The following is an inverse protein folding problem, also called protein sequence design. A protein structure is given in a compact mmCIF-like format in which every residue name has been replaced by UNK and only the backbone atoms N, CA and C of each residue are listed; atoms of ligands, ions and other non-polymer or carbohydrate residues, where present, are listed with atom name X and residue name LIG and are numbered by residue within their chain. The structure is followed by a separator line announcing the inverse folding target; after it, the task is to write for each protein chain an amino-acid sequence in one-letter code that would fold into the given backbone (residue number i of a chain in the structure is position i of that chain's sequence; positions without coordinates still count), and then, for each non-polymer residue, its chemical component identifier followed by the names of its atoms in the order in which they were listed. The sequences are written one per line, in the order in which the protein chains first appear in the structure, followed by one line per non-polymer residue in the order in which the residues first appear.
data_IF_852253113129
#
_entry.id   IF_852253113129
#
_cell.length_a   1.000
_cell.length_b   1.000
_cell.length_c   1.000
_cell.angle_alpha   90.00
_cell.angle_beta   90.00
_cell.angle_gamma   90.00
#
_symmetry.space_group_name_H-M   'P 1'
#
loop_
_entity.id
_entity.type
_entity.pdbx_description
1 polymer ?
#
# COMPACT_ATOMS: atom_id res chain seq x y z
N UNK A 1 14.28 -40.68 -8.30
CA UNK A 1 13.08 -41.03 -9.41
C UNK A 1 12.16 -40.91 -10.13
N UNK A 2 12.04 -40.91 -11.00
CA UNK A 2 10.65 -40.06 -11.94
C UNK A 2 9.38 -40.20 -11.63
N UNK A 3 8.48 -39.61 -11.66
CA UNK A 3 7.24 -39.47 -11.31
C UNK A 3 7.20 -40.55 -10.04
N UNK A 4 7.63 -39.91 -8.57
CA UNK A 4 7.20 -40.85 -7.52
C UNK A 4 5.83 -40.72 -7.32
N UNK A 5 4.79 -39.43 -7.38
CA UNK A 5 3.86 -39.17 -7.27
C UNK A 5 2.80 -40.71 -7.97
N UNK A 6 2.78 -41.27 -8.94
CA UNK A 6 2.66 -41.85 -9.78
C UNK A 6 3.37 -43.35 -9.46
N UNK A 7 4.06 -43.55 -8.62
CA UNK A 7 4.33 -45.03 -8.20
C UNK A 7 4.52 -45.31 -6.74
N UNK A 8 4.37 -46.45 -6.44
CA UNK A 8 3.83 -47.40 -5.25
C UNK A 8 5.11 -46.99 -4.28
N UNK A 9 4.93 -46.41 -3.25
CA UNK A 9 5.85 -45.89 -2.19
C UNK A 9 6.87 -46.98 -1.88
N UNK A 10 6.22 -48.01 -1.50
CA UNK A 10 7.03 -49.38 -1.01
C UNK A 10 8.15 -49.84 -3.11
N UNK A 11 7.56 -49.58 -3.71
CA UNK A 11 8.70 -50.03 -5.00
C UNK A 11 9.95 -49.06 -5.20
N UNK A 12 9.30 -47.61 -5.04
CA UNK A 12 9.99 -46.45 -4.73
C UNK A 12 10.93 -46.75 -3.69
N UNK A 13 11.28 -47.56 -2.57
CA UNK A 13 12.13 -47.84 -1.50
C UNK A 13 12.95 -48.56 -1.82
N UNK A 14 12.38 -49.11 -2.68
CA UNK A 14 12.74 -50.98 -3.30
C UNK A 14 14.18 -50.39 -3.83
N UNK A 15 13.83 -50.20 -4.98
CA UNK A 15 14.79 -49.21 -6.05
C UNK A 15 15.40 -48.40 -5.84
N UNK A 16 15.21 -47.43 -4.82
CA UNK A 16 16.30 -46.97 -4.29
C UNK A 16 17.19 -47.67 -3.70
N UNK A 17 16.91 -48.33 -2.52
CA UNK A 17 17.73 -49.10 -1.82
C UNK A 17 18.77 -50.11 -2.54
N UNK A 18 18.17 -50.70 -3.76
CA UNK A 18 18.96 -51.60 -4.39
C UNK A 18 19.57 -50.88 -5.41
N UNK A 19 20.06 -49.61 -5.62
CA UNK A 19 20.50 -48.55 -6.36
C UNK A 19 22.00 -48.63 -5.30
N UNK A 20 21.53 -48.20 -3.72
CA UNK A 20 22.29 -48.06 -2.56
C UNK A 20 23.20 -49.17 -2.14
N UNK A 21 22.61 -50.52 -2.60
CA UNK A 21 23.25 -51.53 -2.11
C UNK A 21 24.76 -51.55 -2.86
N UNK A 22 24.25 -50.92 -4.38
CA UNK A 22 25.03 -50.84 -5.55
C UNK A 22 26.46 -49.86 -5.36
N UNK A 23 26.00 -48.48 -4.91
CA UNK A 23 26.46 -47.60 -4.85
C UNK A 23 27.47 -47.37 -3.71
N UNK A 24 26.97 -48.06 -2.38
CA UNK A 24 27.62 -48.29 -1.15
C UNK A 24 27.75 -46.90 -0.15
N UNK A 25 27.06 -45.49 -0.45
CA UNK A 25 27.37 -44.82 0.38
C UNK A 25 28.38 -44.73 1.66
N UNK A 26 28.50 -43.76 1.74
CA UNK A 26 29.04 -43.50 3.51
C UNK A 26 29.38 -41.90 3.83
N UNK A 27 29.19 -41.34 4.67
CA UNK A 27 29.02 -40.01 5.57
C UNK A 27 29.64 -38.84 4.61
N UNK A 28 31.15 -39.48 4.98
CA UNK A 28 32.08 -38.70 3.33
C UNK A 28 31.78 -38.77 2.43
N UNK A 29 31.28 -39.85 1.99
CA UNK A 29 30.27 -39.63 0.44
C UNK A 29 29.26 -39.83 -0.02
N UNK A 30 28.66 -39.12 0.27
CA UNK A 30 26.48 -39.00 0.29
C UNK A 30 26.37 -39.50 -1.11
N UNK A 31 24.98 -40.27 -0.87
CA UNK A 31 24.58 -40.06 -2.28
C UNK A 31 23.49 -39.54 -1.91
N UNK A 32 22.92 -39.17 -3.28
CA UNK A 32 21.69 -37.83 -3.32
C UNK A 32 20.61 -38.93 -3.55
N UNK A 33 19.58 -39.34 -3.05
CA UNK A 33 18.39 -39.74 -3.90
C UNK A 33 16.89 -38.44 -3.79
N UNK A 34 16.61 -37.99 -4.87
CA UNK A 34 15.75 -36.96 -5.59
C UNK A 34 14.52 -37.85 -5.61
N UNK A 35 13.53 -36.96 -4.77
CA UNK A 35 12.05 -37.80 -4.92
C UNK A 35 11.58 -36.47 -5.40
N UNK A 36 10.99 -36.73 -6.63
CA UNK A 36 10.30 -35.61 -7.33
C UNK A 36 8.88 -35.46 -7.17
N UNK A 37 7.99 -34.64 -7.34
CA UNK A 37 6.44 -34.94 -7.58
C UNK A 37 6.18 -35.19 -8.89
N UNK A 38 6.94 -34.53 -10.08
CA UNK A 38 6.84 -34.86 -11.50
C UNK A 38 5.82 -34.51 -11.81
N UNK A 39 4.92 -34.39 -11.13
CA UNK A 39 3.18 -33.43 -11.40
C UNK A 39 2.68 -33.63 -10.21
N UNK A 40 1.94 -32.52 -9.51
CA UNK A 40 1.54 -32.29 -8.50
C UNK A 40 0.32 -33.11 -7.99
N UNK A 41 0.22 -34.27 -8.05
CA UNK A 41 -1.60 -34.53 -8.25
C UNK A 41 -1.99 -35.48 -6.58
N UNK A 42 -1.28 -34.57 -5.49
CA UNK A 42 -1.77 -35.54 -4.18
C UNK A 42 -1.84 -33.98 -3.37
N UNK A 43 -2.30 -34.13 -2.32
CA UNK A 43 -2.14 -32.72 -1.23
C UNK A 43 -0.94 -33.40 -0.53
N UNK A 44 0.17 -31.92 0.37
CA UNK A 44 0.94 -31.57 0.40
C UNK A 44 1.09 -32.83 1.72
N UNK A 45 0.32 -32.63 2.85
CA UNK A 45 0.08 -34.04 3.73
C UNK A 45 0.56 -35.42 3.42
N UNK A 46 -0.01 -36.01 2.22
CA UNK A 46 0.21 -37.31 1.53
C UNK A 46 1.49 -37.13 1.48
N UNK A 47 2.01 -36.29 0.49
CA UNK A 47 3.77 -36.33 -0.12
C UNK A 47 4.39 -36.66 1.29
N UNK A 48 4.13 -35.41 2.33
CA UNK A 48 4.66 -35.54 3.63
C UNK A 48 4.64 -37.43 4.17
N UNK A 49 3.57 -37.77 3.97
CA UNK A 49 3.67 -39.47 4.46
C UNK A 49 4.65 -39.94 3.62
N UNK A 50 4.10 -40.35 2.76
CA UNK A 50 5.11 -40.92 1.78
C UNK A 50 6.38 -40.61 1.67
N UNK A 51 7.19 -39.42 2.13
CA UNK A 51 8.07 -39.28 2.22
C UNK A 51 9.09 -39.49 3.41
N UNK A 52 7.70 -39.19 4.48
CA UNK A 52 8.19 -40.03 5.93
C UNK A 52 8.37 -41.37 6.23
N UNK A 53 7.57 -42.12 5.01
CA UNK A 53 7.75 -43.52 4.77
C UNK A 53 9.69 -43.45 4.29
N UNK A 54 9.73 -43.07 3.18
CA UNK A 54 11.11 -43.67 2.39
C UNK A 54 12.12 -43.19 3.57
N UNK A 55 12.15 -42.04 3.90
CA UNK A 55 13.09 -41.41 5.14
C UNK A 55 12.92 -42.44 5.81
N UNK A 56 12.35 -43.51 6.60
CA UNK A 56 12.23 -44.53 7.58
C UNK A 56 12.80 -45.74 6.94
N UNK A 57 12.59 -46.04 5.55
CA UNK A 57 12.94 -47.36 5.25
C UNK A 57 14.00 -47.23 4.15
N UNK A 58 14.79 -46.16 3.75
CA UNK A 58 16.41 -46.24 3.40
C UNK A 58 16.96 -46.93 3.55
N UNK A 59 17.85 -47.50 3.34
CA UNK A 59 19.24 -48.15 3.71
C UNK A 59 20.57 -46.98 3.86
N UNK A 60 21.46 -46.88 4.56
CA UNK A 60 22.61 -46.11 4.86
C UNK A 60 22.02 -44.40 4.76
N UNK A 61 20.90 -44.03 5.67
CA UNK A 61 20.31 -43.29 5.90
C UNK A 61 21.00 -41.91 6.02
N UNK A 62 21.85 -42.15 7.06
CA UNK A 62 22.83 -41.33 7.28
C UNK A 62 24.39 -40.66 6.40
N UNK A 63 23.68 -41.68 5.35
CA UNK A 63 24.93 -41.37 4.00
C UNK A 63 23.67 -40.92 3.09
N UNK A 64 22.58 -40.78 3.53
CA UNK A 64 22.03 -40.44 1.58
C UNK A 64 21.65 -38.99 2.41
N UNK A 65 21.57 -37.72 1.59
CA UNK A 65 20.95 -36.66 1.08
C UNK A 65 19.52 -37.26 0.77
N UNK A 66 18.01 -36.69 1.36
CA UNK A 66 17.08 -36.91 0.58
C UNK A 66 16.64 -35.47 0.03
N UNK A 67 16.47 -35.77 -1.28
CA UNK A 67 16.23 -34.37 -1.70
C UNK A 67 14.94 -34.47 -2.48
N UNK A 68 14.05 -33.50 -2.22
CA UNK A 68 12.69 -33.47 -2.94
C UNK A 68 12.64 -32.52 -3.95
N UNK A 69 11.73 -32.81 -4.94
CA UNK A 69 11.75 -31.82 -6.00
C UNK A 69 10.13 -31.35 -6.49
N UNK A 70 9.73 -30.50 -5.60
CA UNK A 70 8.01 -30.63 -6.11
C UNK A 70 7.60 -29.21 -7.12
N UNK A 71 6.90 -29.83 -7.75
CA UNK A 71 5.90 -28.99 -9.01
C UNK A 71 4.71 -28.37 -8.15
N UNK A 72 4.58 -27.23 -9.03
CA UNK A 72 3.12 -26.43 -8.92
C UNK A 72 1.98 -26.44 -8.97
N UNK A 73 1.76 -27.63 -9.75
CA UNK A 73 1.13 -27.53 -10.34
C UNK A 73 -0.88 -27.71 -9.75
N UNK A 74 -0.84 -27.60 -8.75
CA UNK A 74 -2.12 -27.34 -7.71
C UNK A 74 -2.04 -26.36 -7.11
N UNK A 75 -0.75 -25.26 -6.97
CA UNK A 75 -0.04 -24.26 -6.35
C UNK A 75 -0.07 -24.37 -4.93
N UNK A 76 0.39 -25.70 -4.34
CA UNK A 76 0.81 -26.41 -3.05
C UNK A 76 2.38 -26.42 -3.35
N UNK A 77 2.98 -26.36 -4.12
CA UNK A 77 4.59 -26.78 -4.62
C UNK A 77 5.26 -26.21 -3.66
N UNK A 78 5.17 -24.80 -2.63
CA UNK A 78 5.83 -24.08 -1.26
C UNK A 78 5.63 -24.93 -0.20
N UNK A 79 3.82 -25.33 -0.03
CA UNK A 79 3.36 -26.52 1.21
C UNK A 79 4.31 -27.63 1.02
N UNK A 80 3.85 -28.40 -0.07
CA UNK A 80 4.65 -29.16 -0.78
C UNK A 80 6.55 -29.71 0.03
N UNK A 81 7.17 -28.63 -0.01
CA UNK A 81 8.60 -28.55 -0.20
C UNK A 81 8.45 -28.24 1.28
N UNK A 82 7.91 -27.32 2.15
CA UNK A 82 7.86 -27.13 3.46
C UNK A 82 7.42 -28.46 4.86
N UNK A 83 6.29 -29.23 4.08
CA UNK A 83 6.04 -30.38 4.92
C UNK A 83 6.63 -31.78 4.52
N UNK A 84 7.42 -31.67 3.15
CA UNK A 84 8.61 -32.46 2.60
C UNK A 84 10.00 -32.36 3.55
N UNK A 85 10.22 -31.31 3.76
CA UNK A 85 11.14 -30.98 5.19
C UNK A 85 11.17 -31.07 6.36
N UNK A 86 9.75 -31.21 7.09
CA UNK A 86 9.10 -31.24 8.20
C UNK A 86 9.76 -33.27 8.21
N UNK A 87 9.08 -33.68 7.45
CA UNK A 87 8.79 -35.61 6.95
C UNK A 87 10.48 -36.26 6.82
N UNK A 88 11.13 -35.13 6.95
CA UNK A 88 12.67 -35.51 6.91
C UNK A 88 13.54 -35.29 5.43
N UNK A 89 13.22 -34.09 4.67
CA UNK A 89 13.94 -34.14 3.28
C UNK A 89 15.22 -33.54 4.33
N UNK A 90 16.44 -33.66 3.44
CA UNK A 90 17.38 -32.82 3.77
C UNK A 90 17.53 -32.07 2.65
N UNK A 91 17.59 -32.02 1.85
CA UNK A 91 17.21 -30.87 0.74
C UNK A 91 15.81 -30.80 -0.48
N UNK A 92 16.00 -29.35 -1.08
CA UNK A 92 14.82 -29.41 -1.77
C UNK A 92 15.92 -28.68 -2.85
N UNK A 93 14.74 -28.87 -3.83
CA UNK A 93 15.44 -28.54 -5.29
C UNK A 93 14.05 -27.96 -6.08
N UNK A 94 14.24 -26.91 -6.65
CA UNK A 94 13.75 -25.81 -7.28
C UNK A 94 13.84 -24.85 -7.49
N UNK A 95 13.26 -23.44 -8.32
CA UNK A 95 13.55 -22.41 -9.22
C UNK A 95 13.68 -20.87 -8.37
N UNK A 96 13.94 -20.09 -8.87
CA UNK A 96 13.93 -18.95 -8.91
C UNK A 96 12.49 -18.65 -8.92
N UNK A 97 11.58 -17.95 -8.47
CA UNK A 97 10.39 -16.99 -8.73
C UNK A 97 9.51 -18.50 -8.90
N UNK A 98 9.97 -19.87 -9.02
CA UNK A 98 9.04 -20.80 -9.58
C UNK A 98 9.12 -21.43 -10.68
N UNK A 99 10.01 -21.06 -11.89
CA UNK A 99 9.87 -20.93 -12.94
C UNK A 99 10.08 -22.52 -13.59
N UNK A 100 9.66 -22.86 -14.40
CA UNK A 100 9.84 -24.00 -15.25
C UNK A 100 8.81 -24.83 -16.12
N UNK A 101 8.68 -26.12 -16.21
CA UNK A 101 7.47 -26.43 -16.87
C UNK A 101 5.98 -26.21 -16.43
N UNK A 102 5.27 -26.23 -17.13
CA UNK A 102 3.62 -26.00 -17.16
C UNK A 102 3.46 -24.85 -15.70
N UNK A 103 2.93 -25.18 -14.58
CA UNK A 103 2.91 -24.05 -13.66
C UNK A 103 4.14 -23.74 -12.89
N UNK A 104 4.90 -24.70 -13.41
CA UNK A 104 6.22 -24.01 -13.04
C UNK A 104 7.13 -24.94 -11.49
N UNK A 105 8.05 -25.37 -10.84
CA UNK A 105 8.50 -25.75 -9.99
C UNK A 105 7.96 -25.30 -8.50
N UNK A 106 8.62 -25.90 -7.24
CA UNK A 106 8.73 -25.34 -6.35
C UNK A 106 9.68 -23.62 -6.52
N UNK A 107 8.86 -22.33 -5.53
CA UNK A 107 9.83 -21.34 -5.58
C UNK A 107 11.19 -21.44 -4.34
N UNK A 108 12.11 -21.58 -4.75
CA UNK A 108 13.14 -21.28 -3.51
C UNK A 108 12.77 -20.17 -3.06
N UNK A 109 12.85 -18.83 -3.22
CA UNK A 109 12.52 -17.69 -2.86
C UNK A 109 11.43 -18.06 -1.67
N UNK A 110 10.54 -18.31 -1.72
CA UNK A 110 9.48 -18.29 -1.01
C UNK A 110 9.74 -19.41 -0.05
N UNK A 111 10.24 -20.63 -0.32
CA UNK A 111 10.60 -21.61 0.66
C UNK A 111 11.95 -21.03 1.58
N UNK A 112 12.97 -20.37 1.52
CA UNK A 112 13.94 -19.68 1.97
C UNK A 112 13.12 -18.36 2.54
N UNK A 113 12.60 -17.61 2.33
CA UNK A 113 12.11 -16.63 3.16
C UNK A 113 10.60 -17.06 4.26
N UNK A 114 10.14 -18.30 4.12
CA UNK A 114 9.09 -18.97 4.84
C UNK A 114 9.97 -19.36 5.87
N UNK A 115 11.17 -20.07 6.05
CA UNK A 115 12.11 -20.75 6.82
C UNK A 115 12.97 -19.17 7.83
N UNK A 116 12.96 -18.44 7.23
CA UNK A 116 14.10 -17.28 7.66
C UNK A 116 12.98 -16.34 8.59
N UNK A 117 11.36 -16.55 8.33
CA UNK A 117 10.45 -16.02 8.82
C UNK A 117 10.04 -16.50 9.87
N UNK A 118 10.59 -18.10 10.11
CA UNK A 118 10.28 -18.77 11.23
C UNK A 118 11.56 -19.09 12.43
N UNK A 119 12.54 -18.15 11.85
CA UNK A 119 13.80 -17.89 12.54
C UNK A 119 15.14 -19.50 12.25
N UNK A 120 14.61 -19.81 11.08
CA UNK A 120 15.47 -20.88 10.81
C UNK A 120 16.71 -20.11 8.95
N UNK A 121 17.56 -20.10 9.36
CA UNK A 121 18.35 -19.15 8.51
C UNK A 121 18.72 -20.48 7.30
N UNK A 122 18.24 -20.20 6.00
CA UNK A 122 18.17 -21.04 5.03
C UNK A 122 19.69 -21.20 4.28
N UNK A 123 20.49 -19.68 4.90
CA UNK A 123 21.85 -20.20 4.28
C UNK A 123 21.58 -19.29 2.87
N UNK A 124 20.95 -18.83 2.87
CA UNK A 124 20.83 -17.97 1.30
C UNK A 124 20.54 -16.53 1.50
N UNK A 125 20.93 -15.36 0.84
CA UNK A 125 21.04 -13.90 0.91
C UNK A 125 20.06 -13.30 -0.13
N UNK A 126 18.84 -13.03 0.15
CA UNK A 126 17.67 -12.27 -0.07
C UNK A 126 18.08 -10.88 0.06
N UNK A 127 19.35 -10.29 0.86
CA UNK A 127 19.18 -9.21 0.76
C UNK A 127 19.26 -8.12 0.01
N UNK A 128 19.23 -8.51 -1.45
CA UNK A 128 19.13 -7.26 -2.40
C UNK A 128 17.89 -8.13 -3.16
N UNK A 129 16.99 -8.37 -2.84
CA UNK A 129 15.36 -9.00 -3.81
C UNK A 129 15.18 -8.44 -5.13
N UNK A 130 15.86 -6.96 -4.80
CA UNK A 130 15.91 -5.87 -6.68
C UNK A 130 16.73 -6.40 -7.58
N UNK A 131 17.29 -6.55 -7.25
CA UNK A 131 18.56 -7.00 -7.68
C UNK A 131 18.50 -8.32 -8.37
N UNK A 132 18.05 -9.25 -7.93
CA UNK A 132 17.66 -10.95 -7.75
C UNK A 132 16.22 -10.89 -9.07
N UNK A 133 15.50 -10.12 -9.17
CA UNK A 133 14.19 -10.27 -9.84
C UNK A 133 15.17 -9.17 -10.97
N UNK A 134 15.20 -7.85 -11.44
CA UNK A 134 16.17 -7.64 -12.36
C UNK A 134 17.32 -8.82 -13.36
N UNK A 135 17.71 -9.43 -12.41
CA UNK A 135 19.03 -10.07 -13.01
C UNK A 135 17.97 -11.53 -13.62
N UNK A 136 16.75 -11.82 -12.52
CA UNK A 136 15.92 -13.28 -13.51
C UNK A 136 15.20 -12.48 -14.46
N UNK A 137 14.67 -11.46 -14.35
CA UNK A 137 13.53 -10.94 -15.70
C UNK A 137 14.55 -10.84 -17.27
N UNK A 138 16.18 -10.07 -16.48
CA UNK A 138 16.81 -10.06 -17.75
C UNK A 138 17.38 -11.54 -18.33
N UNK A 139 17.80 -12.38 -17.64
CA UNK A 139 18.60 -13.57 -18.08
C UNK A 139 16.72 -14.65 -18.49
N UNK A 140 15.99 -14.51 -18.12
CA UNK A 140 14.56 -14.94 -18.80
C UNK A 140 14.13 -14.99 -19.61
N UNK A 141 13.81 -13.33 -19.53
CA UNK A 141 12.94 -12.63 -20.17
C UNK A 141 11.43 -12.67 -19.81
N UNK A 142 11.19 -13.29 -18.69
CA UNK A 142 9.93 -13.38 -17.89
C UNK A 142 9.98 -12.50 -16.84
N UNK A 143 8.84 -12.13 -16.74
CA UNK A 143 8.16 -11.14 -15.72
C UNK A 143 8.39 -11.55 -14.56
N UNK A 144 8.30 -11.03 -12.93
CA UNK A 144 7.81 -11.44 -11.58
C UNK A 144 7.28 -10.88 -11.22
N UNK A 145 5.78 -11.18 -10.62
CA UNK A 145 4.23 -11.10 -10.27
C UNK A 145 4.60 -9.91 -9.64
N UNK A 146 3.50 -8.88 -10.05
CA UNK A 146 3.64 -7.61 -8.82
C UNK A 146 3.47 -8.27 -7.50
N UNK A 147 2.72 -9.31 -7.56
CA UNK A 147 2.22 -10.15 -6.47
C UNK A 147 2.95 -11.47 -5.78
N UNK A 148 4.22 -11.68 -6.08
CA UNK A 148 4.97 -12.66 -6.35
C UNK A 148 5.70 -12.18 -4.66
N UNK A 149 5.12 -13.48 -3.85
CA UNK A 149 5.47 -12.91 -1.94
C UNK A 149 7.29 -12.76 -2.12
N UNK A 150 7.11 -11.55 -1.29
CA UNK A 150 8.39 -11.32 -0.43
C UNK A 150 9.46 -10.10 -1.73
N UNK A 151 8.97 -10.71 -3.00
CA UNK A 151 9.71 -9.98 -4.41
C UNK A 151 8.89 -9.47 -4.94
N UNK A 152 7.43 -9.53 -5.09
CA UNK A 152 6.46 -8.77 -5.84
C UNK A 152 6.92 -7.09 -5.36
N UNK A 153 6.28 -5.93 -6.69
CA UNK A 153 6.21 -4.41 -6.02
C UNK A 153 5.47 -4.42 -5.39
N UNK A 154 3.97 -4.93 -5.19
CA UNK A 154 2.55 -4.63 -4.26
C UNK A 154 2.65 -5.49 -2.92
N UNK A 155 3.89 -6.25 -2.57
CA UNK A 155 3.77 -6.85 -1.36
C UNK A 155 3.54 -5.78 -0.30
N UNK A 156 4.55 -5.46 -0.25
CA UNK A 156 5.20 -4.24 0.98
C UNK A 156 3.80 -3.11 1.00
N UNK A 157 3.04 -2.91 0.02
CA UNK A 157 1.94 -1.50 0.80
C UNK A 157 0.75 -2.33 0.58
N UNK A 158 -0.08 -1.22 1.11
CA UNK A 158 -1.16 -1.59 1.92
C UNK A 158 -1.95 -0.38 1.42
N UNK A 159 -3.55 -1.19 0.86
CA UNK A 159 -4.06 0.39 0.16
C UNK A 159 -5.42 0.68 1.11
N UNK A 160 -5.64 0.36 2.51
CA UNK A 160 -6.61 0.61 3.16
C UNK A 160 -6.01 1.51 4.01
N UNK A 161 -6.74 2.97 4.71
CA UNK A 161 -6.26 3.65 5.63
C UNK A 161 -6.37 3.00 6.98
N UNK A 162 -7.23 2.17 7.46
CA UNK A 162 -7.28 1.63 8.37
C UNK A 162 -5.90 0.66 8.70
N UNK A 163 -5.14 -0.16 7.78
CA UNK A 163 -4.29 -0.85 7.64
C UNK A 163 -2.82 -0.28 7.41
N UNK A 164 -2.98 0.96 6.80
CA UNK A 164 -1.75 2.19 7.04
C UNK A 164 -1.11 2.40 8.59
N UNK A 165 -2.52 2.99 8.67
CA UNK A 165 -2.19 3.05 10.56
C UNK A 165 -1.90 2.08 11.09
N UNK A 166 -2.46 0.98 11.20
CA UNK A 166 -1.99 -0.08 11.98
C UNK A 166 0.01 -0.27 11.69
N UNK A 167 0.21 -0.07 10.52
CA UNK A 167 1.75 -0.09 9.99
C UNK A 167 2.17 0.69 10.53
N UNK A 168 1.83 2.05 10.50
CA UNK A 168 2.78 3.10 11.46
C UNK A 168 2.79 3.09 12.46
N UNK A 169 1.91 2.38 13.51
CA UNK A 169 1.33 2.60 14.97
C UNK A 169 2.98 0.96 15.33
N UNK A 170 2.30 0.32 14.61
CA UNK A 170 3.49 -0.96 14.92
C UNK A 170 4.74 -0.58 14.43
N UNK A 171 4.90 -0.02 13.55
CA UNK A 171 6.89 0.37 13.05
C UNK A 171 6.98 1.73 14.17
N UNK A 172 6.54 2.46 15.09
CA UNK A 172 6.85 3.08 15.75
C UNK A 172 6.79 2.18 17.59
N UNK A 173 6.17 1.21 17.34
CA UNK A 173 5.85 0.62 18.72
C UNK A 173 7.48 -0.20 18.59
N UNK A 174 7.44 -0.92 17.22
CA UNK A 174 8.88 -1.76 16.80
C UNK A 174 10.06 -0.88 17.47
N UNK A 175 10.47 0.35 17.19
CA UNK A 175 11.40 1.40 17.73
C UNK A 175 11.56 1.65 18.91
N UNK A 176 10.25 2.01 19.63
CA UNK A 176 10.31 2.00 20.93
C UNK A 176 11.14 0.79 21.53
N UNK A 177 10.23 -1.00 21.29
CA UNK A 177 10.95 -2.09 21.99
C UNK A 177 12.60 -2.04 21.39
N UNK A 178 13.36 -1.82 20.53
CA UNK A 178 14.42 -1.80 19.55
C UNK A 178 15.14 -0.91 20.98
N UNK A 179 14.95 0.07 21.06
CA UNK A 179 15.37 1.35 21.95
C UNK A 179 15.71 0.40 23.67
N UNK A 180 14.82 -0.52 23.73
CA UNK A 180 14.50 -1.30 25.08
C UNK A 180 15.04 -2.51 25.28
N UNK A 181 15.92 -2.96 23.87
CA UNK A 181 16.73 -4.03 23.83
C UNK A 181 15.78 -5.45 23.16
N UNK A 182 14.74 -4.95 22.93
CA UNK A 182 13.61 -5.69 22.34
C UNK A 182 13.56 -6.44 20.70
N UNK A 183 13.97 -6.96 20.16
CA UNK A 183 14.13 -7.06 18.53
C UNK A 183 13.10 -8.15 17.91
N UNK A 184 11.58 -7.94 18.09
CA UNK A 184 10.46 -8.50 17.77
C UNK A 184 10.06 -8.10 16.76
N UNK A 185 9.32 -8.86 15.74
CA UNK A 185 8.92 -8.48 14.40
C UNK A 185 7.58 -8.73 14.64
N UNK A 186 6.48 -7.85 14.82
CA UNK A 186 5.38 -8.22 15.22
C UNK A 186 4.00 -6.82 14.18
N UNK A 187 5.39 -6.18 13.42
CA UNK A 187 4.12 -5.01 12.83
C UNK A 187 3.10 -5.64 11.72
N UNK A 188 1.64 -5.47 11.94
CA UNK A 188 0.32 -5.70 11.69
C UNK A 188 0.75 -5.48 9.93
N UNK A 189 0.24 -6.39 8.97
CA UNK A 189 -0.01 -6.48 7.64
C UNK A 189 1.50 -6.61 6.96
N UNK A 190 2.49 -7.07 7.40
CA UNK A 190 3.85 -6.76 7.14
C UNK A 190 4.54 -8.15 8.13
N UNK A 191 4.72 -9.43 6.82
CA UNK A 191 4.98 -10.58 7.78
C UNK A 191 6.30 -10.80 7.98
N UNK A 192 7.40 -9.55 7.33
CA UNK A 192 8.75 -9.50 7.47
C UNK A 192 9.36 -8.01 7.49
N UNK A 193 10.18 -8.20 8.40
CA UNK A 193 10.79 -6.26 8.13
C UNK A 193 11.07 -6.27 6.27
N UNK A 194 10.69 -5.26 5.73
CA UNK A 194 11.08 -5.03 4.32
C UNK A 194 12.43 -5.15 4.00
N UNK A 195 13.55 -4.36 5.20
CA UNK A 195 14.69 -4.39 5.26
C UNK A 195 15.15 -5.72 4.76
N UNK A 196 14.81 -7.21 5.43
CA UNK A 196 15.26 -7.91 5.60
C UNK A 196 15.88 -8.53 4.06
N UNK A 197 15.04 -7.88 2.57
CA UNK A 197 15.02 -7.87 1.52
C UNK A 197 15.12 -6.78 0.82
N UNK A 198 16.00 -5.76 1.60
CA UNK A 198 16.38 -5.07 0.94
C UNK A 198 15.54 -3.62 0.31
N UNK A 199 14.27 -3.93 0.98
CA UNK A 199 13.31 -2.61 0.90
C UNK A 199 12.57 -1.70 2.03
N UNK A 200 11.84 -0.85 1.42
CA UNK A 200 11.50 -0.39 2.76
C UNK A 200 9.69 -0.48 2.46
N UNK A 201 9.30 -0.05 3.69
CA UNK A 201 7.71 -0.38 3.46
C UNK A 201 7.28 1.36 2.55
N UNK A 202 6.69 0.81 1.53
CA UNK A 202 6.10 1.95 0.74
C UNK A 202 5.03 2.62 1.16
N UNK A 203 4.99 3.32 1.92
CA UNK A 203 4.25 4.08 2.73
C UNK A 203 3.50 5.26 1.26
N UNK A 204 4.52 5.62 0.35
CA UNK A 204 4.31 6.62 -0.96
C UNK A 204 3.70 6.09 -1.86
N UNK A 205 3.66 4.46 -1.86
CA UNK A 205 2.82 4.01 -3.17
C UNK A 205 0.81 3.96 -2.71
N UNK A 206 0.80 4.98 -2.34
CA UNK A 206 -1.24 4.62 -1.93
C UNK A 206 -1.45 4.87 -3.28
N UNK A 207 -2.24 4.07 -4.13
CA UNK A 207 -2.65 3.69 -4.78
C UNK A 207 -4.24 3.61 -4.69
N UNK A 208 -4.77 4.69 -4.87
CA UNK A 208 -6.09 4.61 -4.61
C UNK A 208 -6.76 4.01 -5.98
N UNK A 209 -7.61 2.61 -5.53
CA UNK A 209 -8.68 2.07 -6.33
C UNK A 209 -9.90 2.13 -5.50
N UNK A 210 -10.95 1.32 -6.21
CA UNK A 210 -12.14 1.30 -5.81
C UNK A 210 -12.92 1.09 -4.18
N UNK A 211 -11.61 0.22 -3.94
CA UNK A 211 -11.52 0.00 -2.70
C UNK A 211 -11.26 0.66 -1.03
N UNK A 212 -10.05 1.89 -1.59
CA UNK A 212 -9.15 2.58 -1.17
C UNK A 212 -10.46 3.61 0.05
N UNK A 213 -10.41 3.77 1.19
CA UNK A 213 -10.93 4.50 1.68
C UNK A 213 -10.93 5.79 2.04
N UNK A 214 -11.69 6.74 2.78
CA UNK A 214 -11.41 7.71 2.60
C UNK A 214 -10.20 8.25 3.28
N UNK A 215 -9.45 7.57 4.01
CA UNK A 215 -8.22 7.99 4.77
C UNK A 215 -7.08 7.97 3.80
N UNK A 216 -6.81 7.38 2.30
CA UNK A 216 -6.41 7.21 1.44
C UNK A 216 -5.91 8.54 0.70
N UNK A 217 -6.84 9.04 0.65
CA UNK A 217 -6.94 10.50 -0.24
C UNK A 217 -6.31 11.65 0.64
N UNK A 218 -6.90 11.86 2.00
CA UNK A 218 -6.03 12.54 3.24
C UNK A 218 -4.24 12.26 3.21
N UNK A 219 -4.20 11.25 3.48
CA UNK A 219 -2.85 10.78 3.50
C UNK A 219 -1.73 11.56 2.41
N UNK A 220 -2.47 10.86 0.83
CA UNK A 220 -1.51 11.46 -0.18
C UNK A 220 -1.69 12.89 -0.26
N UNK A 221 -3.04 13.74 0.13
CA UNK A 221 -3.02 15.05 -0.36
C UNK A 221 -2.02 15.80 0.87
N UNK A 222 -1.60 14.94 2.30
CA UNK A 222 -1.21 15.67 2.93
C UNK A 222 0.77 15.48 3.02
N UNK A 223 0.85 14.04 2.38
CA UNK A 223 2.10 13.55 2.28
C UNK A 223 2.91 14.16 1.17
N UNK A 224 2.47 14.38 -0.08
CA UNK A 224 3.06 14.95 -1.41
C UNK A 224 2.56 16.37 -1.29
N UNK A 225 2.06 16.76 -0.92
CA UNK A 225 1.54 18.33 -1.40
C UNK A 225 1.24 19.14 0.00
N UNK A 226 1.29 18.45 0.87
CA UNK A 226 1.35 19.31 2.18
C UNK A 226 -0.24 20.09 2.86
N UNK A 227 -1.09 19.07 1.97
CA UNK A 227 -2.94 19.74 2.58
C UNK A 227 -3.40 18.63 3.40
N UNK A 228 -3.72 19.06 4.39
CA UNK A 228 -3.82 18.77 5.71
C UNK A 228 -5.69 19.41 5.77
N UNK A 229 -6.55 18.16 5.53
CA UNK A 229 -7.63 18.10 5.11
C UNK A 229 -8.30 18.32 6.49
N UNK A 230 -9.74 19.35 6.94
CA UNK A 230 -10.77 19.02 8.03
C UNK A 230 -11.13 17.76 7.86
N UNK A 231 -11.15 17.28 9.38
CA UNK A 231 -12.05 15.64 9.64
C UNK A 231 -13.37 15.43 8.77
N UNK A 232 -14.03 16.87 8.98
CA UNK A 232 -15.32 16.79 8.55
C UNK A 232 -15.49 16.54 6.81
N UNK A 233 -14.68 17.33 6.50
CA UNK A 233 -14.33 17.19 4.60
C UNK A 233 -13.56 16.35 4.18
N UNK A 234 -12.73 15.16 4.80
CA UNK A 234 -12.21 14.08 4.34
C UNK A 234 -13.55 13.23 3.61
N UNK A 235 -14.60 12.84 4.29
CA UNK A 235 -15.36 11.92 3.77
C UNK A 235 -16.06 12.48 2.36
N UNK A 236 -16.32 13.95 1.86
CA UNK A 236 -16.26 14.61 0.61
C UNK A 236 -15.45 14.48 -0.49
N UNK A 237 -14.27 14.87 -0.09
CA UNK A 237 -13.27 14.84 -1.01
C UNK A 237 -13.11 13.11 -1.52
N UNK A 238 -13.00 12.31 -0.49
CA UNK A 238 -12.91 10.73 -0.55
C UNK A 238 -14.09 10.29 -0.99
N UNK A 239 -15.22 10.85 -1.51
CA UNK A 239 -15.70 10.17 -2.21
C UNK A 239 -16.12 10.88 -3.56
N UNK A 240 -15.84 12.16 -3.92
CA UNK A 240 -15.44 12.92 -4.90
C UNK A 240 -14.43 11.98 -5.75
N UNK A 241 -13.08 11.59 -5.04
CA UNK A 241 -12.37 10.75 -5.74
C UNK A 241 -12.41 9.48 -6.26
N UNK A 242 -12.97 9.22 -5.47
CA UNK A 242 -13.36 7.86 -5.60
C UNK A 242 -14.94 7.40 -6.99
N UNK A 243 -15.69 8.53 -6.51
CA UNK A 243 -16.47 8.59 -7.95
C UNK A 243 -15.99 8.78 -9.40
N UNK A 244 -15.02 9.26 -9.26
CA UNK A 244 -14.09 9.64 -10.39
C UNK A 244 -13.14 8.22 -11.15
N UNK A 245 -12.62 8.01 -10.19
CA UNK A 245 -11.48 6.52 -10.15
C UNK A 245 -12.82 5.12 -10.27
N UNK A 246 -13.94 4.97 -9.95
CA UNK A 246 -14.98 4.06 -10.43
C UNK A 246 -15.33 4.24 -12.00
N UNK A 247 -15.95 5.66 -11.87
CA UNK A 247 -15.82 6.14 -14.03
C UNK A 247 -14.98 5.79 -14.94
N UNK A 248 -13.87 6.20 -14.39
CA UNK A 248 -12.43 6.03 -15.55
C UNK A 248 -11.89 4.26 -14.99
N UNK A 249 -12.49 3.79 -14.41
CA UNK A 249 -11.80 1.90 -14.41
C UNK A 249 -10.80 2.31 -14.18
N UNK A 250 -9.98 3.42 -13.33
CA UNK A 250 -8.56 3.49 -13.00
C UNK A 250 -8.21 3.58 -11.81
N UNK A 251 -6.89 3.44 -11.69
CA UNK A 251 -6.11 3.25 -10.12
C UNK A 251 -5.43 4.80 -10.62
N UNK A 252 -6.05 6.04 -9.89
CA UNK A 252 -5.72 7.36 -9.89
C UNK A 252 -4.22 7.36 -8.85
N UNK A 253 -3.23 8.37 -10.14
CA UNK A 253 -2.13 8.87 -9.11
C UNK A 253 -2.06 9.88 -8.45
N UNK A 254 -1.24 9.93 -7.15
CA UNK A 254 -1.16 11.35 -6.39
C UNK A 254 -1.66 12.10 -7.65
N UNK A 255 -0.61 12.89 -8.70
CA UNK A 255 -0.97 13.32 -9.00
C UNK A 255 -2.65 14.19 -9.23
N UNK A 256 -3.23 12.64 -9.90
CA UNK A 256 -4.64 12.82 -10.58
C UNK A 256 -5.41 13.19 -9.55
N UNK A 257 -5.04 12.39 -8.07
CA UNK A 257 -6.00 12.94 -7.12
C UNK A 257 -5.64 14.25 -6.65
N UNK A 258 -4.57 14.63 -6.76
CA UNK A 258 -4.41 16.86 -6.33
C UNK A 258 -5.03 17.16 -7.29
N UNK A 259 -5.16 17.08 -8.38
CA UNK A 259 -5.63 17.70 -9.51
C UNK A 259 -7.31 18.13 -9.70
N UNK A 260 -7.88 16.35 -9.52
CA UNK A 260 -9.26 16.14 -9.06
C UNK A 260 -9.44 17.04 -7.60
N UNK A 261 -8.93 17.18 -6.75
CA UNK A 261 -8.97 18.02 -5.41
C UNK A 261 -9.24 19.80 -5.54
N UNK A 262 -8.07 19.95 -6.18
CA UNK A 262 -7.53 21.32 -7.27
C UNK A 262 -8.78 21.86 -7.98
N UNK A 263 -9.48 21.14 -8.71
CA UNK A 263 -10.28 21.49 -10.13
C UNK A 263 -11.77 21.74 -9.11
N UNK A 264 -11.81 20.88 -7.99
CA UNK A 264 -13.34 20.80 -7.68
C UNK A 264 -12.94 22.12 -6.50
N UNK A 265 -12.25 21.89 -5.70
CA UNK A 265 -11.96 22.87 -4.83
C UNK A 265 -11.58 23.88 -3.96
N UNK A 266 -10.22 23.96 -5.26
CA UNK A 266 -9.22 24.96 -4.51
C UNK A 266 -9.12 26.63 -5.24
N UNK A 267 -9.87 27.34 -5.41
CA UNK A 267 -9.76 28.65 -5.73
C UNK A 267 -10.72 28.57 -7.02
N UNK A 268 -12.21 27.48 -7.22
CA UNK A 268 -13.17 27.30 -8.18
C UNK A 268 -14.22 28.10 -7.71
N UNK A 269 -13.93 28.96 -8.68
CA UNK A 269 -15.53 30.50 -8.55
C UNK A 269 -16.15 30.74 -9.74
N UNK A 270 -16.91 29.68 -9.86
CA UNK A 270 -17.27 29.82 -11.52
C UNK A 270 -18.34 30.76 -11.74
N UNK A 271 -19.43 30.95 -10.58
CA UNK A 271 -20.65 31.81 -10.81
C UNK A 271 -20.09 33.09 -10.56
N UNK A 272 -19.29 33.33 -9.79
CA UNK A 272 -19.20 34.50 -9.26
C UNK A 272 -17.52 35.18 -8.46
N UNK A 273 -17.03 35.74 -8.68
CA UNK A 273 -15.51 36.07 -7.48
C UNK A 273 -15.31 37.52 -7.11
N UNK A 274 -15.05 37.44 -5.86
CA UNK A 274 -14.11 38.44 -5.16
C UNK A 274 -12.97 38.88 -5.99
N UNK A 275 -13.10 40.33 -6.77
CA UNK A 275 -12.08 40.82 -6.81
C UNK A 275 -11.17 41.30 -6.44
N UNK A 276 -11.72 42.24 -5.63
CA UNK A 276 -11.45 43.47 -4.41
C UNK A 276 -11.47 43.36 -3.06
N UNK A 277 -11.03 43.18 -1.75
CA UNK A 277 -11.59 43.24 -0.18
C UNK A 277 -10.84 44.96 -0.02
N UNK A 278 -11.52 45.99 0.45
CA UNK A 278 -10.87 47.06 1.14
C UNK A 278 -11.29 46.83 2.66
N UNK A 279 -10.72 47.27 3.35
CA UNK A 279 -10.74 47.09 5.00
C UNK A 279 -10.57 48.39 5.60
N UNK A 280 -11.63 48.49 6.50
CA UNK A 280 -11.46 49.62 7.51
C UNK A 280 -12.01 49.64 8.84
N UNK A 281 -11.07 49.86 9.97
CA UNK A 281 -11.26 49.46 11.13
C UNK A 281 -11.66 50.60 11.78
N UNK A 282 -13.12 50.88 12.27
CA UNK A 282 -13.55 51.78 13.01
C UNK A 282 -14.35 51.01 14.43
N UNK A 283 -15.33 50.26 14.33
CA UNK A 283 -15.87 50.46 15.94
C UNK A 283 -16.86 48.97 15.80
N UNK A 284 -15.71 48.01 14.80
CA UNK A 284 -15.32 46.76 14.13
C UNK A 284 -14.78 46.69 12.89
N UNK A 285 -15.21 45.63 11.84
CA UNK A 285 -14.41 45.97 10.86
C UNK A 285 -15.52 46.60 9.62
N UNK A 286 -15.40 47.19 8.94
CA UNK A 286 -16.10 47.25 7.78
C UNK A 286 -15.15 46.72 6.20
N UNK A 287 -16.25 46.16 5.61
CA UNK A 287 -15.56 45.54 4.64
C UNK A 287 -16.21 46.37 2.82
N UNK A 288 -15.50 46.75 1.96
CA UNK A 288 -15.86 46.98 0.93
C UNK A 288 -15.11 45.87 0.09
N UNK A 289 -15.96 45.15 -0.55
CA UNK A 289 -16.06 43.65 -1.45
C UNK A 289 -16.68 44.49 -2.87
N UNK A 290 -16.15 43.96 -3.88
CA UNK A 290 -16.05 44.04 -4.86
C UNK A 290 -16.15 42.42 -5.38
N UNK A 291 -17.45 42.43 -6.20
CA UNK A 291 -17.96 41.35 -6.36
C UNK A 291 -18.48 41.04 -8.03
N UNK A 292 -17.39 40.07 -9.07
CA UNK A 292 -17.64 40.47 -10.33
C UNK A 292 -18.64 38.68 -10.41
N UNK A 293 -19.39 39.25 -10.89
CA UNK A 293 -20.88 38.48 -11.02
C UNK A 293 -21.54 38.37 -12.53
N UNK A 294 -22.03 37.36 -13.54
CA UNK A 294 -22.11 37.87 -14.55
C UNK A 294 -21.33 38.87 -15.52
N UNK A 295 -20.03 38.94 -15.33
CA UNK A 295 -19.27 40.09 -15.89
C UNK A 295 -19.41 41.31 -15.17
N UNK A 296 -20.49 41.59 -14.60
CA UNK A 296 -20.63 43.09 -13.91
C UNK A 296 -20.10 42.53 -12.80
N UNK A 297 -19.54 44.14 -12.13
CA UNK A 297 -18.55 44.66 -11.37
C UNK A 297 -19.83 45.10 -10.42
N UNK A 298 -19.82 44.77 -8.98
CA UNK A 298 -21.16 45.47 -8.19
C UNK A 298 -19.77 45.56 -6.51
N UNK A 299 -20.43 47.01 -6.25
CA UNK A 299 -19.32 47.02 -4.79
C UNK A 299 -20.58 46.89 -3.64
N UNK A 300 -20.01 46.46 -2.99
CA UNK A 300 -21.02 45.92 -1.07
C UNK A 300 -20.01 46.04 -0.46
N UNK A 301 -20.73 47.14 0.55
CA UNK A 301 -20.49 47.55 1.99
C UNK A 301 -20.77 46.47 2.95
N UNK A 302 -20.16 45.95 4.03
CA UNK A 302 -21.06 45.10 5.06
C UNK A 302 -19.94 45.78 6.31
N UNK A 303 -20.25 44.97 7.20
CA UNK A 303 -20.04 45.54 8.76
C UNK A 303 -19.62 43.90 9.13
N UNK A 304 -18.79 43.71 10.18
CA UNK A 304 -18.68 42.12 10.76
C UNK A 304 -17.53 42.40 11.98
N UNK A 305 -17.57 41.57 12.86
CA UNK A 305 -16.48 41.24 14.01
C UNK A 305 -15.28 40.95 13.72
N UNK A 306 -14.75 40.95 12.07
CA UNK A 306 -13.57 40.60 11.51
C UNK A 306 -13.48 40.77 10.40
N UNK A 307 -12.36 40.71 9.46
CA UNK A 307 -12.42 40.44 8.12
C UNK A 307 -13.06 39.85 7.15
N UNK A 308 -13.07 38.30 7.85
CA UNK A 308 -13.68 37.35 7.25
C UNK A 308 -15.15 37.35 7.51
N UNK A 309 -15.53 37.34 8.73
CA UNK A 309 -17.07 37.43 8.81
C UNK A 309 -17.57 39.06 8.14
N UNK A 310 -17.13 40.33 8.09
CA UNK A 310 -17.80 41.65 6.63
C UNK A 310 -17.46 41.15 5.71
N UNK A 311 -17.20 39.98 5.00
CA UNK A 311 -17.07 39.54 3.76
C UNK A 311 -18.33 38.70 3.75
N UNK A 312 -18.12 37.38 4.64
CA UNK A 312 -19.49 36.71 4.46
C UNK A 312 -20.84 37.51 4.68
N UNK A 313 -20.71 38.41 5.43
CA UNK A 313 -21.82 39.34 5.83
C UNK A 313 -22.02 40.20 3.97
N UNK A 314 -21.06 40.63 3.27
CA UNK A 314 -21.66 41.30 2.31
C UNK A 314 -21.86 40.28 1.28
N UNK A 315 -21.78 38.82 1.08
CA UNK A 315 -22.11 38.01 0.10
C UNK A 315 -23.30 37.63 0.55
N UNK A 316 -23.76 37.40 2.13
CA UNK A 316 -24.91 36.95 2.44
C UNK A 316 -26.23 37.97 1.82
N UNK A 317 -25.93 39.09 1.89
CA UNK A 317 -26.66 40.56 1.64
C UNK A 317 -26.73 40.60 -0.09
N UNK A 318 -25.23 40.29 -0.41
CA UNK A 318 -25.80 40.55 -2.05
C UNK A 318 -26.49 39.17 -2.65
N UNK A 319 -26.18 37.97 -2.19
CA UNK A 319 -27.09 37.18 -2.64
C UNK A 319 -28.56 36.79 -1.99
N UNK A 320 -28.79 37.60 -1.14
CA UNK A 320 -29.97 37.56 -0.07
C UNK A 320 -30.02 36.23 0.45
N UNK A 321 -28.98 35.37 1.38
CA UNK A 321 -29.26 34.01 1.37
C UNK A 321 -28.24 33.88 2.44
N UNK A 322 -28.80 33.27 3.76
CA UNK A 322 -27.89 33.03 4.97
C UNK A 322 -27.32 31.29 5.09
N UNK A 323 -26.68 31.27 5.89
CA UNK A 323 -26.03 30.55 6.38
C UNK A 323 -24.83 30.51 7.58
N UNK A 324 -24.71 29.13 8.19
CA UNK A 324 -24.01 28.99 9.32
C UNK A 324 -22.10 28.35 9.32
N UNK A 325 -21.34 29.42 9.33
CA UNK A 325 -19.58 28.94 9.68
C UNK A 325 -19.64 27.46 10.11
N UNK A 326 -19.55 26.61 10.03
CA UNK A 326 -19.40 25.53 10.87
C UNK A 326 -17.80 24.88 10.84
N UNK A 327 -17.16 25.26 10.02
CA UNK A 327 -15.56 24.75 10.13
C UNK A 327 -14.95 26.01 9.30
N UNK A 328 -13.72 26.57 10.21
CA UNK A 328 -12.57 27.29 9.29
C UNK A 328 -11.30 26.73 9.81
N UNK A 329 -10.55 26.61 8.86
CA UNK A 329 -9.08 26.21 9.52
C UNK A 329 -8.18 26.70 8.57
N UNK A 330 -7.39 26.42 8.82
CA UNK A 330 -5.94 27.18 8.13
C UNK A 330 -4.19 26.91 8.13
N UNK A 331 -3.28 26.79 7.53
CA UNK A 331 -2.33 26.43 7.16
C UNK A 331 -1.43 26.53 6.39
N UNK A 332 0.05 26.74 6.69
CA UNK A 332 0.91 26.93 5.62
C UNK A 332 0.89 25.54 5.13
N UNK A 333 1.43 25.59 3.90
CA UNK A 333 1.58 24.25 3.07
C UNK A 333 2.89 24.30 2.81
N UNK A 334 3.94 24.75 3.27
CA UNK A 334 5.40 24.92 3.33
C UNK A 334 5.81 25.34 4.23
N UNK A 335 7.37 24.99 4.70
CA UNK A 335 7.91 25.90 6.33
C UNK A 335 8.69 27.14 5.29
N UNK A 336 8.67 28.65 6.03
CA UNK A 336 9.16 29.25 5.96
C UNK A 336 8.07 30.90 5.79
N UNK A 337 9.28 31.83 5.85
CA UNK A 337 7.98 33.17 5.84
C UNK A 337 7.52 33.29 4.49
N UNK A 338 7.67 32.45 3.25
CA UNK A 338 7.20 32.54 1.72
C UNK A 338 6.68 31.93 1.54
N UNK A 339 5.80 31.09 2.56
CA UNK A 339 4.72 29.74 2.17
C UNK A 339 3.61 30.36 1.71
N UNK A 340 2.93 29.87 0.85
CA UNK A 340 1.54 30.18 0.35
C UNK A 340 0.45 29.29 1.52
N UNK A 341 -0.60 30.02 1.97
CA UNK A 341 -1.39 29.33 3.54
C UNK A 341 -2.39 28.92 2.36
N UNK A 342 -3.12 28.22 2.98
CA UNK A 342 -4.33 27.60 2.55
C UNK A 342 -5.65 27.35 3.51
N UNK A 343 -6.62 27.75 3.28
CA UNK A 343 -7.60 28.08 4.08
C UNK A 343 -9.01 27.12 3.56
N UNK A 344 -9.85 26.72 4.77
CA UNK A 344 -10.34 25.95 4.42
C UNK A 344 -11.86 26.21 5.21
N UNK A 345 -12.79 26.23 4.26
CA UNK A 345 -14.36 27.01 4.92
C UNK A 345 -14.98 25.80 4.56
N UNK A 346 -15.83 25.57 5.75
CA UNK A 346 -16.98 24.80 6.27
C UNK A 346 -18.49 25.51 6.32
N UNK A 347 -19.76 25.44 5.21
CA UNK A 347 -20.56 26.55 5.56
C UNK A 347 -21.72 25.49 5.77
N UNK A 348 -23.07 25.58 6.36
CA UNK A 348 -24.32 24.54 6.36
C UNK A 348 -25.00 25.94 5.88
N UNK A 349 -25.80 25.40 4.98
CA UNK A 349 -27.11 26.01 4.64
C UNK A 349 -28.04 24.87 3.92
N UNK A 350 -29.39 25.05 4.37
CA UNK A 350 -30.49 24.39 4.31
C UNK A 350 -29.98 22.55 4.64
N UNK A 351 -29.50 22.80 5.54
CA UNK A 351 -28.64 21.21 6.78
C UNK A 351 -27.65 20.68 5.74
N UNK A 352 -27.51 20.93 4.58
CA UNK A 352 -26.04 20.77 4.18
C UNK A 352 -24.98 21.42 3.97
N UNK A 353 -23.75 20.90 3.70
CA UNK A 353 -22.24 21.00 4.16
C UNK A 353 -22.26 21.45 2.81
N UNK A 354 -21.28 22.77 2.55
CA UNK A 354 -20.48 23.29 1.22
C UNK A 354 -19.00 23.88 1.68
N UNK A 355 -18.47 22.99 1.11
CA UNK A 355 -16.47 23.02 1.34
C UNK A 355 -15.85 23.91 0.19
N UNK A 356 -15.19 24.70 0.72
CA UNK A 356 -14.13 25.81 -0.03
C UNK A 356 -13.14 25.81 0.35
N UNK A 357 -12.22 25.63 -0.72
CA UNK A 357 -10.34 25.90 -0.08
C UNK A 357 -9.90 27.35 -0.86
N UNK A 358 -9.07 27.85 -0.22
CA UNK A 358 -8.09 29.22 -0.98
C UNK A 358 -6.97 28.48 -0.72
N UNK A 359 -5.87 29.48 -2.00
CA UNK A 359 -4.26 28.64 -1.63
C UNK A 359 -4.40 30.52 -2.25
N UNK A 360 -3.37 30.88 -1.19
CA UNK A 360 -2.57 32.48 -1.76
C UNK A 360 -1.63 32.66 -0.80
N UNK A 361 -0.24 33.85 -1.04
CA UNK A 361 0.19 33.92 -0.34
C UNK A 361 0.13 34.90 1.06
N UNK A 362 -1.61 35.44 0.70
CA UNK A 362 -2.19 36.06 2.15
C UNK A 362 -2.96 35.21 2.47
N UNK A 363 -3.10 35.28 4.15
CA UNK A 363 -3.65 34.40 4.65
C UNK A 363 -5.19 35.00 4.51
N UNK A 364 -5.71 36.31 4.90
CA UNK A 364 -6.81 36.68 4.37
C UNK A 364 -7.43 36.61 3.03
N UNK A 365 -6.53 36.43 2.15
CA UNK A 365 -7.10 36.19 0.74
C UNK A 365 -7.35 34.69 0.34
N UNK A 366 -6.48 34.30 1.22
CA UNK A 366 -7.08 32.90 1.12
C UNK A 366 -8.07 31.92 1.79
N UNK A 367 -8.46 33.12 2.81
CA UNK A 367 -9.72 32.76 3.75
C UNK A 367 -10.98 33.06 2.68
N UNK A 368 -10.68 34.56 2.05
CA UNK A 368 -11.79 35.21 1.32
C UNK A 368 -12.33 33.65 0.15
N UNK A 369 -11.18 33.81 -0.36
CA UNK A 369 -11.08 32.84 -1.52
C UNK A 369 -11.85 31.30 -1.28
N UNK A 370 -11.64 30.78 -0.30
CA UNK A 370 -12.26 29.36 0.85
C UNK A 370 -14.03 29.74 0.50
N UNK A 371 -13.88 31.06 1.09
CA UNK A 371 -15.42 31.17 1.71
C UNK A 371 -16.56 31.79 0.05
N UNK A 372 -15.56 32.25 -0.82
CA UNK A 372 -15.79 32.35 -2.28
C UNK A 372 -16.25 31.20 -2.75
N UNK A 373 -15.47 30.29 -2.77
CA UNK A 373 -15.29 28.81 -3.00
C UNK A 373 -16.91 28.14 -2.51
N UNK A 374 -17.01 27.86 -1.40
CA UNK A 374 -18.20 27.26 -0.61
C UNK A 374 -19.40 27.97 -1.69
N UNK A 375 -19.60 29.33 -1.31
CA UNK A 375 -20.70 30.27 -1.75
C UNK A 375 -20.72 29.81 -3.45
N UNK A 376 -19.80 29.61 -3.97
CA UNK A 376 -20.23 29.38 -5.58
C UNK A 376 -21.00 28.15 -5.73
N UNK A 377 -21.42 27.06 -4.69
CA UNK A 377 -21.59 25.87 -4.87
C UNK A 377 -23.17 25.92 -4.72
N UNK A 378 -23.78 26.99 -4.07
CA UNK A 378 -25.28 26.55 -3.86
C UNK A 378 -25.83 28.69 -4.54
N UNK A 379 -25.31 29.27 -5.23
CA UNK A 379 -25.69 30.28 -5.80
C UNK A 379 -25.66 30.24 -6.86
#
# INVERSE_FOLDING_TARGET
PESFHGTEVEYAVEVCNAVLDVWQPTPDRKAIINIPTTVENAMPHVFGCQLEYVHKHLKYRDAVELSIHPHNDRGCGVATAEVGVLAGADRVEGTLFGNGERTGNVDLVNVGMNMFSHGYDPVLDFSNMKKMVETYERLTGMQVSPRQPYAGELVFTAFSGSHQDAIAKGLALKEERARQGEDIWDVPYLPIDPKDVGRTYDSDVIRINSQSGKGGVNYILKTHYGITLPEKMRAEVGYTVKDISDKEHKELSPEWIYNIFKEKYVNNTPVFTITECHYRQEKGIEAQVTVEHNGVKMVIDAQGNGRFDSVSNALKAYFNVNWELQVYEEHALTRGSSSKAVAYVGICKDDKMYWGVGVDEDIIKASVSALCVAVNRFV
#
